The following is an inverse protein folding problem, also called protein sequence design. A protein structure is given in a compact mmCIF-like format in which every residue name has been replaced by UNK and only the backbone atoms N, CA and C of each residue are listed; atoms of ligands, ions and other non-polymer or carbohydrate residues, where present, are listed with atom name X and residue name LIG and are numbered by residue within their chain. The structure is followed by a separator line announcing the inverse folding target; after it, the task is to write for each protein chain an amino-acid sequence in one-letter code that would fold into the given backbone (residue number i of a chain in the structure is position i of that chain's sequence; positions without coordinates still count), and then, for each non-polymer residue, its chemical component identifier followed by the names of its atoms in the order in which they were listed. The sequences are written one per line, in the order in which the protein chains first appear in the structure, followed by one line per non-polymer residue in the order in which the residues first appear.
data_IF_364124346485
#
_entry.id   IF_364124346485
#
_cell.length_a   1.000
_cell.length_b   1.000
_cell.length_c   1.000
_cell.angle_alpha   90.00
_cell.angle_beta   90.00
_cell.angle_gamma   90.00
#
_symmetry.space_group_name_H-M   'P 1'
#
loop_
_entity.id
_entity.type
_entity.pdbx_description
1 polymer ?
#
# COMPACT_ATOMS: atom_id res chain seq x y z
N UNK A 1 -5.12 -11.64 12.58
CA UNK A 1 -4.79 -13.75 12.84
C UNK A 1 -4.84 -14.11 13.83
N UNK A 2 -4.52 -13.71 15.09
CA UNK A 2 -4.87 -14.09 16.02
C UNK A 2 -6.10 -14.07 16.44
N UNK A 3 -7.05 -12.87 16.58
CA UNK A 3 -8.49 -12.98 16.57
C UNK A 3 -9.45 -14.20 15.87
N UNK A 4 -8.95 -14.26 14.54
CA UNK A 4 -9.65 -15.35 14.05
C UNK A 4 -9.39 -16.65 14.56
N UNK A 5 -8.02 -17.40 14.89
CA UNK A 5 -8.07 -18.41 15.69
C UNK A 5 -8.71 -18.89 16.64
N UNK A 6 -8.18 -17.61 17.51
CA UNK A 6 -8.61 -17.81 19.05
C UNK A 6 -10.06 -17.73 19.37
N UNK A 7 -10.72 -16.53 18.94
CA UNK A 7 -12.02 -16.17 19.04
C UNK A 7 -13.24 -16.56 18.01
N UNK A 8 -12.66 -16.92 16.30
CA UNK A 8 -13.55 -18.00 15.81
C UNK A 8 -13.33 -18.84 15.10
N UNK A 9 -12.17 -19.74 16.35
CA UNK A 9 -11.90 -20.78 16.03
C UNK A 9 -11.13 -20.95 14.23
N UNK A 10 -11.25 -20.36 13.79
CA UNK A 10 -10.56 -20.58 12.38
C UNK A 10 -9.39 -21.17 12.21
N UNK A 11 -8.79 -22.33 11.30
CA UNK A 11 -7.50 -22.94 11.18
C UNK A 11 -6.50 -22.14 10.86
N UNK A 12 -5.35 -21.88 11.55
CA UNK A 12 -3.99 -21.41 11.50
C UNK A 12 -3.94 -20.66 9.74
N UNK A 13 -4.17 -21.55 8.71
CA UNK A 13 -3.54 -21.30 7.55
C UNK A 13 -4.90 -20.70 7.05
N UNK A 14 -6.25 -20.65 6.93
CA UNK A 14 -6.96 -19.89 6.71
C UNK A 14 -7.17 -18.57 7.36
N UNK A 15 -6.75 -18.35 8.50
CA UNK A 15 -6.55 -17.52 9.29
C UNK A 15 -5.67 -16.18 8.51
N UNK A 16 -4.68 -16.66 8.26
CA UNK A 16 -3.22 -16.08 7.35
C UNK A 16 -3.76 -15.88 5.94
N UNK A 17 -4.54 -16.74 5.18
CA UNK A 17 -4.91 -16.39 3.84
C UNK A 17 -6.03 -15.45 3.73
N UNK A 18 -7.00 -15.18 4.84
CA UNK A 18 -7.91 -14.06 5.12
C UNK A 18 -7.19 -12.87 5.29
N UNK A 19 -6.20 -12.86 6.52
CA UNK A 19 -5.19 -11.90 6.73
C UNK A 19 -4.51 -11.26 5.57
N UNK A 20 -4.06 -12.26 4.30
CA UNK A 20 -3.48 -11.77 3.16
C UNK A 20 -4.42 -11.18 2.29
N UNK A 21 -5.53 -11.70 2.45
CA UNK A 21 -6.21 -11.19 1.19
C UNK A 21 -6.76 -9.54 2.21
N UNK A 22 -7.11 -9.55 3.32
CA UNK A 22 -6.81 -8.02 3.84
C UNK A 22 -5.84 -7.43 3.08
N UNK A 23 -4.73 -7.68 3.77
CA UNK A 23 -3.15 -6.94 3.10
C UNK A 23 -3.59 -6.60 1.76
N UNK A 24 -3.83 -7.85 0.69
CA UNK A 24 -4.37 -7.27 -0.48
C UNK A 24 -4.94 -5.81 -0.92
N UNK A 25 -6.34 -5.88 -0.39
CA UNK A 25 -7.12 -5.07 -0.23
C UNK A 25 -7.16 -3.91 0.08
N UNK A 26 -5.92 -3.83 1.07
CA UNK A 26 -5.35 -2.42 1.65
C UNK A 26 -4.76 -1.81 0.97
N UNK A 27 -3.74 -2.98 -0.19
CA UNK A 27 -2.69 -2.14 -1.32
C UNK A 27 -3.49 -2.11 -2.32
N UNK A 28 -4.99 -2.52 -2.52
CA UNK A 28 -5.15 -1.66 -4.10
C UNK A 28 -6.54 -1.20 -4.25
N UNK A 29 -7.34 -1.16 -2.84
CA UNK A 29 -8.40 -0.18 -2.45
C UNK A 29 -7.67 1.56 -2.94
N UNK A 30 -7.02 1.68 -2.13
CA UNK A 30 -6.77 3.39 -2.40
C UNK A 30 -6.45 3.39 -3.67
N UNK A 31 -6.07 2.73 -4.70
CA UNK A 31 -6.11 3.25 -6.29
C UNK A 31 -7.36 3.92 -6.74
N UNK A 32 -8.67 2.96 -6.39
CA UNK A 32 -9.68 2.91 -6.58
C UNK A 32 -10.12 4.13 -5.71
N UNK A 33 -9.29 4.13 -4.93
CA UNK A 33 -10.27 5.92 -3.94
C UNK A 33 -9.47 6.43 -4.36
N UNK A 34 -8.66 6.75 -5.15
CA UNK A 34 -7.53 7.72 -5.71
C UNK A 34 -8.08 8.11 -7.16
N UNK A 35 -8.76 7.27 -7.47
CA UNK A 35 -9.71 7.61 -9.11
C UNK A 35 -10.95 7.76 -8.54
N UNK A 36 -11.51 7.95 -8.09
CA UNK A 36 -13.14 8.20 -7.74
C UNK A 36 -12.85 10.03 -7.25
N UNK A 37 -11.64 10.43 -6.39
CA UNK A 37 -11.52 11.58 -5.91
C UNK A 37 -11.16 12.19 -6.82
N UNK A 38 -10.08 11.78 -7.67
CA UNK A 38 -9.36 12.93 -9.22
C UNK A 38 -10.88 13.07 -9.94
N UNK A 39 -11.64 11.94 -10.35
CA UNK A 39 -12.56 11.80 -11.43
C UNK A 39 -13.81 12.25 -11.21
N UNK A 40 -14.32 12.76 -10.23
CA UNK A 40 -15.74 12.54 -9.70
C UNK A 40 -16.36 13.76 -8.05
N UNK A 41 -15.78 13.45 -7.27
CA UNK A 41 -15.76 13.86 -5.70
C UNK A 41 -15.04 14.78 -5.18
N UNK A 42 -13.45 14.47 -5.48
CA UNK A 42 -12.56 15.43 -4.90
C UNK A 42 -11.98 14.97 -3.69
N UNK A 43 -10.89 14.86 -3.10
CA UNK A 43 -10.50 14.23 -1.88
C UNK A 43 -11.38 14.45 -0.41
N UNK A 44 -11.40 15.41 -0.10
CA UNK A 44 -12.55 15.61 0.91
C UNK A 44 -13.83 14.70 1.24
N UNK A 45 -14.63 14.52 0.31
CA UNK A 45 -15.53 14.12 0.16
C UNK A 45 -14.89 12.35 0.80
N UNK A 46 -13.99 12.20 -0.22
CA UNK A 46 -13.89 10.44 -0.14
C UNK A 46 -13.52 10.47 0.62
N UNK A 47 -12.33 10.90 1.60
CA UNK A 47 -12.24 11.06 2.79
C UNK A 47 -12.79 10.97 4.02
N UNK A 48 -14.11 11.99 3.95
CA UNK A 48 -15.42 11.50 4.87
C UNK A 48 -16.01 10.48 4.74
N UNK A 49 -16.34 10.00 3.42
CA UNK A 49 -17.23 8.63 3.48
C UNK A 49 -15.70 7.61 3.63
N UNK A 50 -14.91 7.33 3.78
CA UNK A 50 -13.99 6.04 3.97
C UNK A 50 -13.94 6.35 5.56
N UNK A 51 -13.74 7.24 6.09
CA UNK A 51 -13.54 7.67 7.78
C UNK A 51 -14.75 7.08 8.46
N UNK A 52 -15.96 7.31 7.28
CA UNK A 52 -17.52 7.11 8.06
C UNK A 52 -17.56 5.03 7.85
N UNK A 53 -17.11 4.98 6.72
CA UNK A 53 -16.88 3.16 6.30
C UNK A 53 -16.03 2.54 7.23
N UNK A 54 -15.07 3.03 7.62
CA UNK A 54 -13.99 2.82 8.95
C UNK A 54 -14.28 2.34 10.08
N UNK A 55 -15.20 3.59 10.29
CA UNK A 55 -15.49 3.58 11.88
C UNK A 55 -16.79 2.67 11.86
N UNK A 56 -17.75 2.02 11.12
CA UNK A 56 -18.33 1.23 10.75
C UNK A 56 -17.88 -0.15 10.96
N UNK A 57 -16.68 -0.19 10.33
CA UNK A 57 -16.11 -1.52 10.33
C UNK A 57 -15.71 -1.47 11.62
N UNK A 58 -15.22 -1.05 11.90
CA UNK A 58 -14.64 -0.73 13.42
C UNK A 58 -15.57 -1.35 15.02
N UNK A 59 -16.91 -0.28 14.58
CA UNK A 59 -17.45 -0.31 15.61
C UNK A 59 -18.54 -2.00 15.26
N UNK A 60 -18.28 -2.38 14.23
CA UNK A 60 -18.93 -3.94 13.73
C UNK A 60 -17.75 -4.77 14.28
N UNK A 61 -16.85 -4.80 14.56
CA UNK A 61 -15.78 -5.94 14.77
C UNK A 61 -15.93 -5.67 16.65
N UNK A 62 -15.73 -4.31 17.69
CA UNK A 62 -16.20 -4.18 18.37
C UNK A 62 -17.43 -4.58 19.21
N UNK A 63 -18.67 -4.80 18.46
CA UNK A 63 -20.20 -5.21 19.00
C UNK A 63 -19.53 -7.07 18.75
N UNK A 64 -18.81 -7.56 17.68
CA UNK A 64 -18.17 -9.00 17.76
C UNK A 64 -18.02 -9.40 18.73
N UNK A 65 -16.97 -8.30 19.43
CA UNK A 65 -16.11 -8.93 20.11
C UNK A 65 -16.88 -8.80 21.79
N UNK A 66 -18.00 -7.83 21.35
CA UNK A 66 -18.69 -7.60 22.59
C UNK A 66 -20.14 -9.08 23.22
N UNK A 67 -20.72 -9.02 22.08
CA UNK A 67 -21.66 -9.94 22.21
C UNK A 67 -21.45 -11.45 21.82
N UNK A 68 -21.62 -12.77 22.40
CA UNK A 68 -21.40 -13.65 22.55
C UNK A 68 -22.12 -14.57 21.41
N UNK A 69 -23.00 -14.49 21.05
CA UNK A 69 -24.25 -14.61 19.82
C UNK A 69 -23.24 -14.32 18.40
N UNK A 70 -22.68 -13.41 18.45
CA UNK A 70 -21.81 -13.05 17.04
C UNK A 70 -20.51 -13.95 17.16
N UNK A 71 -19.84 -14.77 17.85
CA UNK A 71 -19.02 -15.44 17.85
C UNK A 71 -19.15 -16.93 18.27
N UNK A 72 -18.60 -18.01 17.68
CA UNK A 72 -18.80 -19.58 17.89
C UNK A 72 -18.80 -19.72 19.72
N UNK A 73 -19.00 -20.36 20.19
CA UNK A 73 -18.41 -21.15 21.45
C UNK A 73 -16.93 -21.15 21.70
N UNK A 74 -16.47 -20.63 22.81
CA UNK A 74 -15.45 -20.63 23.20
C UNK A 74 -14.82 -22.34 23.23
N UNK A 75 -13.90 -22.49 22.63
CA UNK A 75 -13.08 -24.06 22.58
C UNK A 75 -11.68 -23.59 23.40
N UNK A 76 -11.33 -24.89 23.54
CA UNK A 76 -9.93 -24.77 23.85
C UNK A 76 -9.38 -25.43 22.50
N UNK A 77 -8.17 -24.29 22.06
CA UNK A 77 -7.28 -23.99 21.03
C UNK A 77 -6.71 -25.37 21.19
N UNK A 78 -6.74 -26.96 20.13
CA UNK A 78 -6.65 -28.03 19.56
C UNK A 78 -7.41 -29.05 20.04
N UNK A 79 -8.64 -28.74 20.53
CA UNK A 79 -9.60 -30.01 20.92
C UNK A 79 -10.40 -30.05 19.19
N UNK A 80 -10.91 -31.47 18.99
CA UNK A 80 -11.47 -32.07 17.70
C UNK A 80 -12.81 -31.55 17.90
N UNK A 81 -13.08 -31.23 19.54
CA UNK A 81 -14.67 -30.70 19.26
C UNK A 81 -15.32 -28.93 19.15
N UNK A 82 -14.03 -28.31 18.70
CA UNK A 82 -14.67 -26.96 18.32
C UNK A 82 -15.81 -26.97 17.23
N UNK A 83 -17.08 -26.61 17.27
CA UNK A 83 -17.91 -26.14 16.23
C UNK A 83 -17.25 -24.93 15.57
N UNK A 84 -17.56 -24.82 14.15
CA UNK A 84 -17.33 -24.55 13.35
C UNK A 84 -18.23 -23.25 13.32
N UNK A 85 -17.46 -22.12 13.60
CA UNK A 85 -18.35 -20.89 13.36
C UNK A 85 -20.05 -21.01 11.87
N UNK A 86 -20.67 -20.35 12.66
CA UNK A 86 -21.84 -20.42 11.69
C UNK A 86 -22.30 -19.32 10.55
N UNK A 87 -22.72 -19.67 9.38
CA UNK A 87 -22.70 -18.58 8.07
C UNK A 87 -22.50 -17.66 8.58
N UNK A 88 -23.64 -17.16 9.41
CA UNK A 88 -24.10 -15.73 10.24
C UNK A 88 -23.22 -14.95 11.03
N UNK A 89 -22.24 -15.51 11.95
CA UNK A 89 -21.09 -14.74 12.35
C UNK A 89 -20.26 -14.87 11.26
N UNK A 90 -20.25 -15.91 10.52
CA UNK A 90 -18.79 -15.59 9.01
C UNK A 90 -18.92 -14.75 8.33
N UNK A 91 -20.45 -14.02 8.35
CA UNK A 91 -20.61 -13.48 7.28
C UNK A 91 -20.81 -11.90 7.96
N UNK A 92 -21.24 -11.91 8.96
CA UNK A 92 -20.83 -10.59 10.11
C UNK A 92 -19.79 -10.09 9.49
N UNK A 93 -18.82 -10.70 10.58
CA UNK A 93 -17.64 -10.90 10.70
C UNK A 93 -16.23 -9.89 9.14
N UNK A 94 -16.80 -10.82 8.42
CA UNK A 94 -16.15 -11.08 6.88
C UNK A 94 -16.89 -9.16 6.63
N UNK A 95 -17.99 -9.41 6.34
CA UNK A 95 -18.85 -7.63 6.14
C UNK A 95 -17.69 -6.43 7.41
N UNK A 96 -17.45 -6.77 8.18
CA UNK A 96 -16.75 -5.97 9.66
C UNK A 96 -15.51 -5.88 8.72
N UNK A 97 -14.95 -6.45 8.46
CA UNK A 97 -13.52 -6.99 7.80
C UNK A 97 -13.38 -5.78 6.62
N UNK A 98 -14.32 -6.53 5.90
CA UNK A 98 -14.47 -5.33 4.88
C UNK A 98 -14.80 -4.18 4.58
N UNK A 99 -15.33 -3.36 5.58
CA UNK A 99 -16.14 -2.14 5.58
C UNK A 99 -14.31 -1.39 6.61
N UNK A 100 -13.94 -2.38 7.44
CA UNK A 100 -12.68 -1.61 8.33
C UNK A 100 -11.75 -1.38 6.92
N UNK A 101 -11.39 -2.52 6.02
CA UNK A 101 -10.50 -2.60 4.97
C UNK A 101 -10.86 -1.26 4.27
N UNK A 102 -11.78 -1.79 3.76
CA UNK A 102 -12.17 0.15 2.88
C UNK A 102 -12.25 0.69 2.81
N UNK A 103 -12.59 1.39 4.28
CA UNK A 103 -12.63 2.64 4.81
C UNK A 103 -11.13 2.83 5.57
N UNK A 104 -10.74 1.88 5.63
CA UNK A 104 -9.16 2.28 5.92
C UNK A 104 -8.44 2.55 4.48
N UNK A 105 -8.45 1.84 3.55
CA UNK A 105 -7.66 2.03 2.84
C UNK A 105 -7.83 3.22 2.01
N UNK A 106 -9.37 3.99 1.78
CA UNK A 106 -9.45 5.16 1.15
C UNK A 106 -9.09 6.56 1.76
N UNK A 107 -8.96 6.29 3.03
CA UNK A 107 -8.52 7.54 3.87
C UNK A 107 -6.47 7.59 3.59
N UNK A 108 -6.37 6.41 3.41
CA UNK A 108 -4.55 6.35 3.72
C UNK A 108 -4.00 7.06 2.31
N UNK A 109 -4.21 6.81 1.42
CA UNK A 109 -4.04 8.28 -0.16
C UNK A 109 -4.03 8.79 0.05
N UNK A 110 -5.91 9.56 0.06
CA UNK A 110 -6.39 10.81 0.04
C UNK A 110 -6.05 11.65 1.21
N UNK A 111 -5.88 11.16 2.41
CA UNK A 111 -5.39 12.72 3.06
C UNK A 111 -3.87 12.82 3.25
N UNK A 112 -3.66 12.31 2.97
CA UNK A 112 -1.96 13.03 2.86
C UNK A 112 -1.82 14.21 1.97
N UNK A 113 -2.65 13.76 0.64
CA UNK A 113 -2.21 14.72 -0.98
C UNK A 113 -3.50 15.74 -0.17
N UNK A 114 -4.84 15.58 -0.04
CA UNK A 114 -5.65 16.56 0.48
C UNK A 114 -5.09 17.37 1.76
N UNK A 115 -3.88 17.23 2.77
CA UNK A 115 -3.19 17.64 3.83
C UNK A 115 -2.29 18.67 3.06
N UNK A 116 -1.16 18.43 1.99
CA UNK A 116 -0.58 18.88 1.39
C UNK A 116 -1.35 19.64 0.45
N UNK A 117 -2.53 19.83 0.14
CA UNK A 117 -2.79 20.68 -0.66
C UNK A 117 -3.22 21.92 -0.42
N UNK A 118 -4.01 21.81 1.33
CA UNK A 118 -4.06 22.87 1.62
C UNK A 118 -3.00 24.02 2.01
N UNK A 119 -1.29 24.06 1.77
CA UNK A 119 -0.34 24.67 1.64
C UNK A 119 -0.42 24.60 0.01
N UNK A 120 -0.04 26.15 0.17
CA UNK A 120 0.55 26.76 -1.38
C UNK A 120 2.27 26.28 -1.63
N UNK A 121 2.69 26.64 -0.28
CA UNK A 121 4.31 26.48 -0.51
C UNK A 121 4.52 25.21 -0.50
N UNK A 122 5.93 25.23 -1.25
CA UNK A 122 6.38 23.55 -1.30
C UNK A 122 7.58 23.51 0.08
N UNK A 123 7.80 24.58 0.42
CA UNK A 123 8.68 24.61 2.02
C UNK A 123 7.50 24.11 3.14
N UNK A 124 5.99 24.65 3.09
CA UNK A 124 4.92 24.05 4.08
C UNK A 124 4.53 22.64 3.75
N UNK A 125 4.61 22.95 2.59
CA UNK A 125 3.73 21.11 2.35
C UNK A 125 5.09 19.98 2.79
N UNK A 126 6.55 20.15 2.73
CA UNK A 126 7.55 19.28 3.02
C UNK A 126 7.35 19.27 4.40
N UNK A 127 6.97 20.34 5.03
CA UNK A 127 6.85 20.33 6.99
C UNK A 127 5.52 19.29 7.36
N UNK A 128 4.53 19.86 6.44
CA UNK A 128 3.66 18.74 6.75
C UNK A 128 3.85 17.34 6.40
N UNK A 129 3.98 16.89 5.76
CA UNK A 129 4.75 15.90 5.41
C UNK A 129 5.41 15.02 6.18
N UNK A 130 6.79 15.78 6.86
CA UNK A 130 7.53 15.19 7.74
C UNK A 130 6.34 15.31 9.13
N UNK A 131 5.81 15.83 9.50
CA UNK A 131 5.25 15.94 10.38
C UNK A 131 4.00 14.35 10.56
N UNK A 132 3.64 14.59 9.16
CA UNK A 132 2.91 12.82 8.64
C UNK A 132 3.09 11.83 8.85
N UNK A 133 4.86 11.58 8.67
CA UNK A 133 4.98 10.61 8.71
C UNK A 133 5.57 10.28 9.72
N UNK A 134 5.91 11.47 10.61
CA UNK A 134 6.15 10.95 11.49
C UNK A 134 5.28 10.05 12.89
N UNK A 135 3.97 11.58 12.62
CA UNK A 135 2.42 10.77 13.65
C UNK A 135 1.94 9.10 13.02
N UNK A 136 2.49 8.95 11.81
CA UNK A 136 1.68 8.04 11.50
C UNK A 136 3.19 6.60 11.78
N UNK A 137 4.25 6.69 11.79
CA UNK A 137 5.00 5.89 11.86
C UNK A 137 4.57 5.82 13.93
N UNK A 138 4.76 6.52 14.68
CA UNK A 138 4.66 6.75 16.06
C UNK A 138 3.02 5.89 16.52
N UNK A 139 2.07 6.21 15.72
CA UNK A 139 1.10 5.55 15.49
C UNK A 139 0.79 4.02 15.30
N UNK A 140 1.67 3.88 14.24
CA UNK A 140 1.79 1.91 14.50
C UNK A 140 2.46 1.38 14.99
N UNK A 141 3.68 2.18 15.92
CA UNK A 141 4.38 1.82 16.86
C UNK A 141 3.31 1.71 17.77
N UNK A 142 2.52 2.75 18.36
CA UNK A 142 1.62 2.27 19.36
C UNK A 142 0.58 1.07 19.23
N UNK A 143 0.25 1.13 18.17
CA UNK A 143 -1.06 0.62 17.63
C UNK A 143 -0.44 -1.49 17.76
N UNK A 144 0.88 -1.40 17.13
CA UNK A 144 1.33 -2.78 17.21
C UNK A 144 2.09 -2.73 18.15
N UNK A 145 1.94 -2.71 19.14
CA UNK A 145 2.28 -2.68 20.92
C UNK A 145 1.34 -3.18 21.68
N UNK A 146 0.79 -1.59 22.18
CA UNK A 146 -0.27 -1.09 23.32
C UNK A 146 -1.69 -1.75 23.03
N UNK A 147 -2.19 -1.66 21.82
CA UNK A 147 -3.07 -1.96 21.29
C UNK A 147 -3.22 -3.41 21.38
N UNK A 148 -2.11 -4.13 20.45
CA UNK A 148 -2.15 -5.90 20.24
C UNK A 148 -1.89 -5.93 21.65
N UNK A 149 -1.14 -5.75 22.55
CA UNK A 149 -0.78 -5.95 24.07
C UNK A 149 -2.64 -5.91 24.94
N UNK A 150 -3.20 -4.98 24.41
CA UNK A 150 -4.54 -5.03 24.98
C UNK A 150 -5.27 -5.67 24.80
N UNK A 151 -5.46 -6.12 23.85
CA UNK A 151 -6.22 -7.69 22.88
C UNK A 151 -5.73 -8.91 23.24
N UNK A 152 -4.15 -8.91 23.84
CA UNK A 152 -3.62 -10.29 23.75
C UNK A 152 -3.62 -10.73 25.07
N UNK A 153 -3.56 -9.78 25.81
CA UNK A 153 -3.54 -9.48 27.29
C UNK A 153 -4.62 -9.58 28.17
N UNK A 154 -5.22 -8.45 27.98
CA UNK A 154 -6.24 -7.85 28.83
C UNK A 154 -7.78 -8.33 27.72
N UNK A 155 -8.11 -7.71 27.03
CA UNK A 155 -9.89 -8.45 25.68
C UNK A 155 -9.88 -7.75 25.26
N UNK A 156 -10.17 -8.66 23.69
CA UNK A 156 -10.68 -8.32 22.45
C UNK A 156 -11.46 -7.17 22.60
N UNK A 157 -12.71 -7.29 23.49
CA UNK A 157 -13.04 -5.92 23.61
C UNK A 157 -12.98 -4.57 24.04
N UNK A 158 -11.62 -4.80 24.91
CA UNK A 158 -11.44 -3.54 25.15
C UNK A 158 -10.03 -2.66 23.73
N UNK A 159 -9.84 -3.42 23.05
CA UNK A 159 -8.75 -3.51 21.98
C UNK A 159 -9.45 -2.87 20.70
N UNK A 160 -10.70 -3.46 20.51
CA UNK A 160 -11.63 -3.19 19.52
C UNK A 160 -12.09 -1.66 20.28
N UNK A 161 -12.79 -1.64 21.27
CA UNK A 161 -13.19 -0.29 21.80
C UNK A 161 -12.51 0.56 22.08
N UNK A 162 -11.51 0.55 22.15
CA UNK A 162 -9.98 1.46 21.65
C UNK A 162 -9.70 2.20 20.52
N UNK A 163 -9.78 1.53 19.83
CA UNK A 163 -9.87 1.77 18.46
C UNK A 163 -11.32 2.00 17.82
N UNK A 164 -12.38 1.81 18.02
CA UNK A 164 -13.36 2.41 17.72
C UNK A 164 -13.63 3.87 18.42
N UNK A 165 -13.33 4.22 19.50
CA UNK A 165 -13.39 5.42 20.05
C UNK A 165 -12.43 6.36 19.32
N UNK A 166 -11.14 5.69 19.55
CA UNK A 166 -9.99 6.55 18.39
C UNK A 166 -10.47 6.91 17.32
N UNK A 167 -11.10 5.76 16.51
CA UNK A 167 -11.88 6.45 15.23
C UNK A 167 -12.89 7.34 15.31
N UNK A 168 -13.71 7.37 16.14
CA UNK A 168 -14.83 7.90 15.99
C UNK A 168 -14.39 9.74 16.47
N UNK A 169 -13.13 9.94 17.46
CA UNK A 169 -12.72 11.36 17.92
C UNK A 169 -12.18 11.57 16.15
N UNK A 170 -11.43 11.08 15.78
CA UNK A 170 -10.83 10.90 14.49
C UNK A 170 -11.68 12.14 13.50
N UNK A 171 -13.11 10.67 13.39
CA UNK A 171 -14.25 10.90 12.29
C UNK A 171 -14.77 12.91 12.84
N UNK A 172 -14.99 12.77 13.93
CA UNK A 172 -15.57 14.09 14.59
C UNK A 172 -14.63 15.02 14.03
N UNK A 173 -13.48 14.84 14.39
CA UNK A 173 -12.70 16.23 14.73
C UNK A 173 -12.73 16.60 12.86
N UNK A 174 -11.91 15.75 11.83
CA UNK A 174 -12.49 15.92 10.42
C UNK A 174 -13.62 16.51 9.80
N UNK A 175 -14.51 16.22 10.02
CA UNK A 175 -16.04 16.98 10.09
C UNK A 175 -15.92 17.66 10.41
N UNK A 176 -15.87 18.37 11.79
CA UNK A 176 -15.86 19.74 12.28
C UNK A 176 -14.86 20.70 11.86
N UNK A 177 -13.98 20.17 11.01
CA UNK A 177 -12.72 21.36 10.01
C UNK A 177 -13.47 21.51 8.69
N UNK A 178 -14.57 20.76 8.13
CA UNK A 178 -15.21 20.58 6.83
C UNK A 178 -15.12 22.15 6.05
N UNK A 179 -15.58 23.37 6.86
CA UNK A 179 -15.50 24.74 6.88
C UNK A 179 -14.63 25.84 6.28
N UNK A 180 -13.14 24.86 7.31
CA UNK A 180 -11.74 25.33 7.13
C UNK A 180 -10.71 24.77 6.05
N UNK A 181 -11.54 23.51 5.35
CA UNK A 181 -11.00 23.02 4.21
C UNK A 181 -10.64 23.65 2.54
N UNK A 182 -9.37 23.57 2.54
CA UNK A 182 -9.54 24.36 0.98
C UNK A 182 -10.17 23.03 0.01
N UNK A 183 -11.00 22.95 -1.08
CA UNK A 183 -11.10 22.19 -1.87
C UNK A 183 -11.00 21.82 -2.98
N UNK A 184 -10.26 20.99 -3.62
CA UNK A 184 -9.46 21.29 -5.24
C UNK A 184 -10.58 20.48 -5.90
N UNK A 185 -10.54 21.60 -6.88
CA UNK A 185 -11.66 21.26 -7.96
C UNK A 185 -10.83 19.56 -8.72
N UNK A 186 -12.03 18.92 -9.06
CA UNK A 186 -11.41 17.28 -9.66
C UNK A 186 -10.84 17.45 -10.91
N UNK A 187 -9.65 17.32 -11.48
CA UNK A 187 -8.65 17.46 -12.08
C UNK A 187 -9.27 16.74 -13.62
N UNK A 188 -10.20 15.40 -13.43
CA UNK A 188 -10.41 14.30 -14.06
C UNK A 188 -8.95 13.46 -14.16
N UNK A 189 -9.48 12.34 -14.16
CA UNK A 189 -8.34 11.19 -14.37
C UNK A 189 -7.69 10.87 -15.01
N UNK A 190 -6.04 11.02 -14.84
CA UNK A 190 -5.19 10.64 -15.21
C UNK A 190 -4.97 9.14 -16.08
N UNK A 191 -5.82 8.32 -15.43
CA UNK A 191 -6.23 6.83 -16.18
C UNK A 191 -6.76 6.75 -17.60
N UNK A 192 -7.87 7.99 -17.34
CA UNK A 192 -8.89 8.40 -18.56
C UNK A 192 -8.07 8.29 -19.39
N UNK A 193 -6.75 9.24 -19.75
CA UNK A 193 -6.03 8.95 -20.57
C UNK A 193 -5.37 8.23 -21.20
N UNK A 194 -4.29 7.62 -20.67
CA UNK A 194 -4.19 6.12 -20.42
C UNK A 194 -5.06 5.02 -21.64
N UNK A 195 -6.03 5.19 -21.27
CA UNK A 195 -7.15 4.43 -21.71
C UNK A 195 -7.36 4.68 -23.16
N UNK A 196 -7.72 6.00 -23.10
CA UNK A 196 -7.65 6.82 -24.77
C UNK A 196 -6.88 6.21 -25.40
N UNK A 197 -5.48 6.50 -25.01
CA UNK A 197 -4.25 6.30 -25.78
C UNK A 197 -4.17 4.81 -26.38
N UNK A 198 -4.56 3.83 -25.13
CA UNK A 198 -4.92 1.88 -25.90
C UNK A 198 -6.19 2.15 -26.70
N UNK A 199 -7.27 2.66 -26.51
CA UNK A 199 -8.44 2.46 -27.07
C UNK A 199 -8.01 3.09 -28.80
N UNK A 200 -7.74 4.48 -28.91
CA UNK A 200 -7.23 4.53 -30.41
C UNK A 200 -6.08 3.99 -30.80
N UNK A 201 -5.29 3.66 -30.24
CA UNK A 201 -4.46 3.02 -30.72
C UNK A 201 -5.02 1.41 -31.48
N UNK A 202 -5.80 0.98 -31.07
CA UNK A 202 -6.41 -0.02 -31.14
C UNK A 202 -7.16 -0.07 -32.47
N UNK A 203 -7.93 0.85 -32.30
CA UNK A 203 -8.85 2.01 -33.17
C UNK A 203 -8.04 1.96 -34.84
N UNK A 204 -6.46 2.24 -34.25
CA UNK A 204 -5.66 2.73 -35.50
C UNK A 204 -4.51 2.01 -35.90
N UNK A 205 -5.07 0.68 -35.58
CA UNK A 205 -3.90 -0.08 -35.82
C UNK A 205 -3.68 -0.53 -37.02
N UNK A 206 -4.48 -0.81 -38.09
CA UNK A 206 -4.20 -0.39 -39.31
C UNK A 206 -3.72 0.81 -39.82
N UNK A 207 -3.74 1.90 -39.30
CA UNK A 207 -3.17 2.69 -40.38
C UNK A 207 -1.78 2.79 -40.15
N UNK A 208 -0.68 3.28 -41.58
CA UNK A 208 0.67 3.32 -41.52
C UNK A 208 1.14 4.39 -40.58
N UNK A 209 1.97 4.11 -39.48
CA UNK A 209 2.65 5.16 -38.90
C UNK A 209 3.67 6.13 -39.78
N UNK A 210 3.06 7.70 -39.56
CA UNK A 210 3.54 8.14 -40.52
C UNK A 210 5.17 8.69 -39.96
N UNK A 211 5.92 8.92 -40.86
CA UNK A 211 7.26 9.89 -40.67
C UNK A 211 7.58 11.29 -40.34
N UNK A 212 6.38 11.84 -41.14
CA UNK A 212 6.45 13.64 -40.83
C UNK A 212 5.33 13.93 -39.62
N UNK A 213 6.36 14.95 -38.89
CA UNK A 213 5.26 15.49 -37.33
C UNK A 213 4.42 16.13 -37.42
N UNK A 214 4.13 16.64 -38.70
CA UNK A 214 2.67 17.38 -38.85
C UNK A 214 1.10 16.78 -39.05
N UNK A 215 1.39 15.15 -38.83
CA UNK A 215 0.44 14.50 -38.72
C UNK A 215 -0.16 13.75 -37.44
N UNK A 216 0.90 14.66 -36.57
CA UNK A 216 0.33 13.91 -35.14
C UNK A 216 -0.24 15.40 -34.58
N UNK A 217 -1.11 15.15 -33.48
CA UNK A 217 -2.09 16.01 -32.51
C UNK A 217 -0.81 16.35 -31.64
N UNK A 218 -0.59 17.67 -31.74
CA UNK A 218 0.05 17.97 -30.36
C UNK A 218 -0.56 19.00 -29.54
N UNK A 219 -0.26 18.44 -27.84
CA UNK A 219 -0.94 19.12 -27.01
C UNK A 219 -0.89 20.75 -26.81
N UNK A 220 -1.65 21.60 -26.53
CA UNK A 220 -2.31 22.95 -26.45
C UNK A 220 -1.07 23.55 -25.49
N UNK A 221 0.14 22.67 -24.84
CA UNK A 221 1.35 23.51 -23.89
C UNK A 221 2.24 23.49 -24.44
N UNK A 222 2.80 22.72 -25.45
CA UNK A 222 4.21 22.58 -26.31
C UNK A 222 4.78 23.96 -27.72
N UNK A 223 5.07 24.87 -26.04
CA UNK A 223 5.91 25.81 -26.52
C UNK A 223 7.33 24.96 -26.54
N UNK A 224 8.08 24.61 -27.31
CA UNK A 224 9.56 24.14 -27.52
C UNK A 224 9.96 23.00 -26.61
N UNK A 225 9.35 21.47 -26.96
CA UNK A 225 10.10 20.36 -26.36
C UNK A 225 10.10 19.68 -27.48
N UNK A 226 11.15 19.35 -28.39
CA UNK A 226 10.84 18.35 -29.82
C UNK A 226 10.76 17.01 -28.79
N UNK A 227 9.80 16.26 -28.87
CA UNK A 227 8.85 15.22 -27.92
C UNK A 227 9.68 14.40 -29.30
N UNK A 228 11.07 13.75 -29.34
CA UNK A 228 11.78 13.01 -30.65
C UNK A 228 10.91 11.99 -30.03
N UNK A 229 9.52 11.64 -31.02
CA UNK A 229 9.19 10.08 -31.12
C UNK A 229 10.18 8.96 -30.33
N UNK A 230 9.99 8.47 -29.09
CA UNK A 230 10.80 7.14 -28.63
C UNK A 230 10.27 6.30 -29.56
N UNK A 231 11.76 5.50 -30.23
CA UNK A 231 11.54 4.28 -30.97
C UNK A 231 11.02 3.08 -30.34
N UNK A 232 11.00 3.34 -28.99
CA UNK A 232 10.41 2.02 -28.78
C UNK A 232 8.66 2.27 -28.53
N UNK A 233 8.03 1.40 -28.74
CA UNK A 233 6.69 0.65 -28.52
C UNK A 233 5.81 2.03 -29.65
N UNK A 234 6.14 1.79 -30.94
CA UNK A 234 5.86 2.57 -32.01
C UNK A 234 4.48 2.58 -32.75
N UNK A 235 4.19 1.43 -32.42
CA UNK A 235 2.54 1.27 -33.05
C UNK A 235 1.94 2.23 -32.34
N UNK A 236 2.47 2.44 -31.11
CA UNK A 236 1.24 3.16 -30.42
C UNK A 236 1.08 5.07 -30.51
N UNK A 237 2.17 5.21 -31.94
CA UNK A 237 2.28 6.36 -32.26
C UNK A 237 0.79 6.80 -32.92
N UNK A 238 0.41 5.43 -33.84
CA UNK A 238 -1.21 5.59 -34.72
C UNK A 238 -2.13 6.45 -33.57
N UNK A 239 -2.29 6.31 -32.34
CA UNK A 239 -3.56 6.81 -31.43
C UNK A 239 -3.62 8.60 -31.21
N UNK A 240 -2.13 8.81 -32.19
CA UNK A 240 -2.10 10.44 -32.14
C UNK A 240 -1.96 10.95 -33.57
N UNK A 241 -1.81 10.13 -34.48
CA UNK A 241 -2.14 10.20 -35.76
C UNK A 241 -3.49 10.78 -36.42
N UNK A 242 -3.32 12.09 -37.25
CA UNK A 242 -4.82 12.68 -37.41
C UNK A 242 -5.13 11.37 -38.88
N UNK A 243 -6.08 11.22 -39.07
CA UNK A 243 -6.71 10.59 -40.24
C UNK A 243 -7.86 11.52 -40.62
N UNK A 244 -8.19 11.47 -42.68
CA UNK A 244 -8.94 12.48 -42.74
C UNK A 244 -10.38 12.18 -42.20
N UNK A 245 -10.70 11.35 -41.39
CA UNK A 245 -12.54 11.45 -40.69
C UNK A 245 -12.01 12.54 -39.63
N UNK A 246 -10.70 12.53 -38.73
CA UNK A 246 -10.38 13.04 -38.16
C UNK A 246 -10.42 14.90 -37.87
N UNK A 247 -9.55 15.03 -39.29
CA UNK A 247 -9.84 16.37 -40.06
C UNK A 247 -11.07 16.87 -40.45
N UNK A 248 -12.15 15.88 -40.71
CA UNK A 248 -13.24 16.11 -41.57
C UNK A 248 -13.95 16.17 -40.43
N UNK A 249 -14.03 15.93 -39.02
CA UNK A 249 -14.89 15.90 -37.69
C UNK A 249 -13.98 17.92 -37.61
N UNK A 250 -13.10 18.04 -37.67
CA UNK A 250 -12.64 19.48 -36.86
C UNK A 250 -13.33 20.56 -37.12
N UNK A 251 -13.99 21.00 -38.38
CA UNK A 251 -15.57 22.12 -38.91
C UNK A 251 -16.35 21.67 -37.61
N UNK A 252 -16.56 20.86 -37.00
CA UNK A 252 -17.38 21.10 -36.38
C UNK A 252 -16.95 20.51 -34.43
N UNK A 253 -15.80 21.87 -34.11
CA UNK A 253 -16.00 22.30 -33.31
C UNK A 253 -15.17 21.12 -31.78
N UNK A 254 -15.25 20.10 -31.93
CA UNK A 254 -14.42 19.28 -30.77
C UNK A 254 -14.32 17.85 -31.62
N UNK A 255 -12.44 17.29 -31.97
CA UNK A 255 -11.92 16.21 -31.86
C UNK A 255 -12.35 15.47 -31.20
N UNK A 256 -12.75 13.77 -31.47
CA UNK A 256 -13.18 13.07 -30.34
C UNK A 256 -12.23 11.96 -29.78
N UNK A 257 -12.22 12.83 -28.49
CA UNK A 257 -10.70 12.37 -27.65
C UNK A 257 -10.43 11.47 -27.11
N UNK A 258 -11.75 9.79 -28.15
CA UNK A 258 -11.46 8.64 -27.38
C UNK A 258 -10.72 7.69 -29.21
N UNK A 259 -10.49 8.90 -30.13
CA UNK A 259 -9.95 8.54 -31.09
C UNK A 259 -8.73 8.94 -31.59
N UNK A 260 -8.48 10.34 -31.06
CA UNK A 260 -7.62 10.61 -31.16
C UNK A 260 -6.88 11.71 -29.80
N UNK A 261 -5.82 10.79 -29.65
CA UNK A 261 -5.13 11.83 -28.55
C UNK A 261 -3.89 12.68 -29.04
N UNK A 262 -3.43 13.38 -27.77
CA UNK A 262 -1.81 13.75 -28.22
C UNK A 262 -0.76 13.30 -27.84
N UNK A 263 0.67 13.64 -29.03
CA UNK A 263 1.62 12.94 -28.56
C UNK A 263 2.19 12.58 -27.45
N UNK A 264 2.01 13.78 -26.09
CA UNK A 264 2.36 13.57 -24.87
C UNK A 264 1.59 12.93 -23.76
N UNK A 265 0.24 12.62 -24.31
CA UNK A 265 -0.93 11.09 -23.61
C UNK A 265 0.32 9.89 -24.07
N UNK A 266 0.24 10.02 -25.58
CA UNK A 266 1.12 8.61 -26.04
C UNK A 266 2.49 8.59 -25.39
N UNK A 267 3.62 9.57 -25.21
CA UNK A 267 4.82 9.08 -24.73
C UNK A 267 4.61 8.84 -23.31
N UNK A 268 3.66 9.75 -22.50
CA UNK A 268 3.25 9.59 -20.97
C UNK A 268 2.96 7.72 -21.21
N UNK A 269 1.82 7.31 -21.82
CA UNK A 269 1.88 6.20 -21.51
C UNK A 269 2.94 5.04 -22.28
N UNK A 270 3.78 5.12 -22.81
CA UNK A 270 5.16 4.61 -23.23
C UNK A 270 6.11 4.16 -22.08
N UNK A 271 5.97 5.63 -21.29
CA UNK A 271 6.74 5.29 -20.20
C UNK A 271 6.52 4.73 -19.38
N UNK A 272 5.30 4.36 -19.10
CA UNK A 272 4.02 3.46 -18.21
C UNK A 272 4.71 2.18 -18.68
N UNK A 273 4.47 1.86 -19.49
CA UNK A 273 5.02 0.37 -19.84
C UNK A 273 6.60 0.12 -20.02
N UNK A 274 7.41 1.02 -20.08
CA UNK A 274 8.41 0.85 -19.38
C UNK A 274 8.56 0.40 -18.31
N UNK A 275 8.05 0.83 -17.58
CA UNK A 275 7.97 1.36 -16.00
C UNK A 275 7.80 -0.53 -15.61
N UNK A 276 6.92 -1.13 -16.71
CA UNK A 276 5.77 -2.12 -15.90
C UNK A 276 6.59 -4.01 -15.51
N UNK A 277 8.06 -3.81 -16.27
CA UNK A 277 8.40 -4.93 -15.54
C UNK A 277 9.24 -4.56 -15.00
N UNK A 278 9.48 -3.76 -14.43
CA UNK A 278 10.05 -3.48 -12.67
C UNK A 278 9.01 -3.28 -11.69
N UNK A 279 7.69 -2.88 -12.15
CA UNK A 279 7.05 -3.14 -11.03
C UNK A 279 6.38 -4.44 -10.72
N UNK A 280 6.22 -5.01 -12.15
CA UNK A 280 6.00 -6.95 -12.06
C UNK A 280 7.15 -8.02 -10.98
N UNK A 281 8.56 -6.98 -11.51
CA UNK A 281 9.69 -8.08 -10.45
C UNK A 281 9.56 -7.10 -9.23
N UNK A 282 9.25 -6.24 -8.58
CA UNK A 282 9.33 -5.83 -7.33
C UNK A 282 8.14 -6.70 -7.11
N UNK A 283 6.99 -6.48 -7.34
CA UNK A 283 5.36 -7.54 -6.64
C UNK A 283 6.18 -8.77 -6.20
N UNK A 284 6.56 -9.56 -7.42
CA UNK A 284 6.79 -11.04 -7.22
C UNK A 284 8.14 -10.77 -6.33
N UNK A 285 8.78 -10.15 -5.66
CA UNK A 285 9.66 -9.99 -4.52
C UNK A 285 9.09 -9.70 -3.13
N UNK A 286 8.34 -8.80 -3.39
CA UNK A 286 7.63 -8.38 -1.88
C UNK A 286 6.02 -9.29 -1.57
N UNK A 287 5.89 -10.07 -2.54
CA UNK A 287 4.98 -11.87 -1.77
C UNK A 287 5.45 -12.24 -1.18
N UNK A 288 6.31 -12.97 -1.07
CA UNK A 288 7.01 -13.78 0.18
C UNK A 288 7.35 -13.04 1.25
N UNK A 289 7.20 -11.87 1.38
CA UNK A 289 7.34 -10.56 2.54
C UNK A 289 6.20 -10.22 3.18
N UNK A 290 5.56 -10.88 2.15
CA UNK A 290 3.96 -10.67 2.86
C UNK A 290 3.40 -11.91 3.79
N UNK A 291 3.95 -12.96 2.79
CA UNK A 291 3.56 -14.19 3.51
C UNK A 291 4.08 -14.23 4.31
N UNK A 292 5.46 -14.34 4.75
CA UNK A 292 6.84 -14.19 6.01
C UNK A 292 5.73 -13.50 6.93
N UNK A 293 5.66 -12.51 6.58
CA UNK A 293 4.76 -11.63 7.41
C UNK A 293 3.75 -12.55 8.69
N UNK A 294 2.76 -13.00 7.62
CA UNK A 294 1.80 -14.18 8.69
C UNK A 294 2.15 -15.31 8.59
N UNK A 295 3.44 -15.59 8.81
CA UNK A 295 3.56 -16.82 8.94
C UNK A 295 4.04 -16.55 10.52
N UNK A 296 4.59 -15.62 10.37
CA UNK A 296 5.87 -15.17 11.80
C UNK A 296 5.11 -15.30 12.81
N UNK A 297 3.67 -14.52 12.18
CA UNK A 297 2.33 -14.44 13.43
C UNK A 297 2.12 -16.01 14.37
N UNK A 298 2.18 -17.04 12.99
CA UNK A 298 1.70 -18.25 13.32
C UNK A 298 2.70 -18.83 14.66
N UNK A 299 3.94 -18.35 13.94
CA UNK A 299 5.24 -19.42 14.08
C UNK A 299 5.29 -18.55 15.76
N UNK A 300 5.19 -17.52 16.35
CA UNK A 300 4.87 -16.88 17.48
C UNK A 300 3.75 -17.65 18.42
N UNK A 301 3.23 -17.65 17.93
CA UNK A 301 1.35 -18.69 18.62
C UNK A 301 1.97 -19.97 19.11
N UNK A 302 3.53 -20.74 18.77
CA UNK A 302 4.04 -21.97 18.78
C UNK A 302 5.21 -21.65 19.65
N UNK A 303 5.70 -20.84 20.14
CA UNK A 303 7.03 -20.22 20.60
C UNK A 303 7.65 -19.77 21.67
N UNK A 304 7.82 -20.03 22.60
CA UNK A 304 8.20 -19.38 24.02
C UNK A 304 8.05 -17.90 24.08
N UNK A 305 7.00 -17.23 24.22
CA UNK A 305 6.79 -15.67 24.29
C UNK A 305 7.76 -14.98 25.62
N UNK A 306 8.05 -15.62 26.32
CA UNK A 306 8.69 -14.84 27.60
C UNK A 306 9.91 -14.29 27.47
N UNK A 307 9.33 -13.18 28.42
CA UNK A 307 11.11 -12.21 27.97
C UNK A 307 11.62 -11.42 29.11
N UNK A 308 11.89 -12.47 30.00
CA UNK A 308 12.30 -12.39 31.43
C UNK A 308 10.63 -12.98 32.68
N UNK A 309 10.58 -13.18 33.37
CA UNK A 309 9.95 -14.07 34.65
C UNK A 309 8.31 -13.16 34.17
N UNK A 310 8.03 -11.95 34.10
CA UNK A 310 6.38 -11.17 34.09
C UNK A 310 6.36 -10.49 32.86
N UNK A 311 6.74 -10.51 31.71
CA UNK A 311 6.40 -10.55 30.31
C UNK A 311 6.34 -11.12 29.48
N UNK A 312 4.84 -11.56 29.21
CA UNK A 312 4.65 -11.70 27.67
C UNK A 312 4.62 -11.61 26.60
N UNK A 313 5.23 -11.57 25.47
CA UNK A 313 5.29 -10.45 23.74
C UNK A 313 4.10 -10.91 23.58
N UNK A 314 3.13 -10.03 23.32
CA UNK A 314 2.04 -10.82 22.04
C UNK A 314 2.60 -11.55 20.50
N UNK A 315 1.73 -12.26 20.57
CA UNK A 315 2.45 -13.12 18.76
C UNK A 315 2.11 -11.67 17.91
N UNK A 316 0.90 -11.21 18.00
CA UNK A 316 0.89 -10.39 16.88
C UNK A 316 1.36 -8.83 16.90
N UNK A 317 2.57 -9.00 17.80
CA UNK A 317 3.40 -7.94 17.93
C UNK A 317 4.56 -7.98 17.50
N UNK A 318 4.95 -9.48 16.32
CA UNK A 318 6.38 -9.58 16.34
C UNK A 318 6.93 -9.03 15.13
N UNK A 319 5.63 -8.15 14.52
CA UNK A 319 6.00 -6.90 12.97
C UNK A 319 6.49 -5.92 13.77
N UNK A 320 6.08 -5.47 15.23
CA UNK A 320 6.80 -4.52 15.37
C UNK A 320 8.44 -4.10 15.32
N UNK A 321 9.50 -5.02 15.34
CA UNK A 321 10.45 -5.50 15.42
C UNK A 321 11.31 -5.14 13.97
N UNK A 322 10.46 -5.51 12.56
CA UNK A 322 10.55 -4.84 11.34
C UNK A 322 10.22 -3.54 11.67
N UNK A 323 9.12 -2.56 11.96
CA UNK A 323 9.12 -1.69 11.87
C UNK A 323 10.02 -0.34 12.47
N UNK A 324 10.57 -0.81 14.17
CA UNK A 324 11.25 -0.27 14.56
C UNK A 324 12.60 -0.36 13.64
N UNK A 325 13.15 -1.41 13.43
CA UNK A 325 14.29 -1.48 12.24
C UNK A 325 14.22 -0.80 11.26
N UNK A 326 13.38 -0.89 10.34
CA UNK A 326 12.99 0.12 9.16
C UNK A 326 13.37 1.54 9.72
N UNK A 327 13.09 1.69 10.72
CA UNK A 327 13.10 3.22 11.32
C UNK A 327 14.35 3.28 11.47
N UNK A 328 14.98 3.17 12.45
CA UNK A 328 16.62 2.76 12.65
C UNK A 328 17.57 3.02 11.25
N UNK A 329 17.43 1.85 10.27
CA UNK A 329 17.87 2.32 9.46
C UNK A 329 17.66 3.48 8.86
N UNK A 330 16.18 4.18 8.30
CA UNK A 330 16.25 5.05 7.57
C UNK A 330 16.89 5.98 7.70
N UNK A 331 16.93 6.56 9.26
CA UNK A 331 18.01 7.33 10.05
C UNK A 331 19.40 7.24 9.63
N UNK A 332 19.91 5.70 10.01
CA UNK A 332 21.54 5.15 9.46
C UNK A 332 21.45 5.48 7.91
N UNK A 333 20.55 5.04 7.22
CA UNK A 333 21.20 5.14 5.48
C UNK A 333 21.53 6.59 5.26
N UNK A 334 20.54 7.18 5.87
CA UNK A 334 20.51 8.81 5.52
C UNK A 334 21.89 9.62 6.25
N UNK A 335 22.01 8.90 7.59
CA UNK A 335 23.58 10.07 7.93
C UNK A 335 24.94 8.96 7.83
N UNK A 336 24.81 7.67 7.49
CA UNK A 336 26.49 7.06 7.88
C UNK A 336 26.30 6.48 6.32
N UNK A 337 25.31 5.38 5.76
CA UNK A 337 25.46 4.50 4.48
C UNK A 337 25.72 5.72 3.34
N UNK A 338 24.64 6.09 3.06
CA UNK A 338 25.08 6.95 1.74
C UNK A 338 25.90 7.86 1.87
N UNK A 339 26.20 8.86 2.71
CA UNK A 339 27.32 9.16 2.54
C UNK A 339 28.89 9.18 2.87
N UNK A 340 28.92 7.64 3.35
CA UNK A 340 30.35 6.98 3.91
C UNK A 340 30.09 6.26 1.98
N UNK A 341 29.42 6.03 1.52
CA UNK A 341 29.73 5.50 0.22
C UNK A 341 29.85 6.17 -0.88
N UNK A 342 29.39 7.50 -0.58
CA UNK A 342 29.68 8.92 -1.63
C UNK A 342 31.11 9.11 -1.44
N UNK A 343 31.76 9.23 -0.23
CA UNK A 343 33.02 9.38 0.20
C UNK A 343 34.06 8.15 -0.47
N UNK A 344 33.63 6.99 -0.87
CA UNK A 344 33.81 5.79 -0.99
C UNK A 344 34.48 5.96 -2.22
N UNK A 345 33.10 6.02 -2.87
CA UNK A 345 33.20 6.00 -4.22
C UNK A 345 33.10 7.08 -5.34
N UNK A 346 32.94 8.22 -4.69
CA UNK A 346 32.50 9.67 -5.16
C UNK A 346 31.20 9.70 -6.35
N UNK A 347 30.42 8.86 -6.33
CA UNK A 347 29.27 8.62 -6.90
C UNK A 347 27.69 8.64 -5.79
N UNK A 348 26.80 9.14 -6.06
CA UNK A 348 25.67 8.44 -5.15
C UNK A 348 25.21 7.30 -5.28
N UNK A 349 24.49 6.22 -4.58
CA UNK A 349 23.96 5.30 -5.14
C UNK A 349 22.70 5.27 -5.44
N UNK A 350 22.42 5.24 -6.87
CA UNK A 350 21.32 5.35 -7.75
C UNK A 350 20.23 4.37 -7.24
N UNK A 351 18.76 5.35 -7.05
CA UNK A 351 17.70 4.19 -6.67
C UNK A 351 17.36 3.04 -7.14
N UNK A 352 17.46 2.53 -8.22
CA UNK A 352 17.68 0.97 -8.81
C UNK A 352 18.60 0.08 -7.66
N UNK A 353 19.48 0.98 -7.48
CA UNK A 353 20.78 0.40 -6.25
C UNK A 353 20.18 -0.19 -5.29
N UNK A 354 19.78 1.21 -4.70
CA UNK A 354 19.22 1.23 -3.32
C UNK A 354 18.02 0.12 -3.38
N UNK A 355 17.25 -0.16 -4.27
CA UNK A 355 16.07 -1.11 -4.16
C UNK A 355 16.94 -2.86 -4.63
N UNK A 356 17.63 -2.56 -5.59
CA UNK A 356 18.34 -4.11 -5.69
C UNK A 356 18.71 -4.68 -4.20
N UNK A 357 19.70 -3.68 -3.64
CA UNK A 357 20.49 -3.95 -2.23
C UNK A 357 19.40 -4.46 -1.32
N UNK A 358 17.97 -3.97 -1.00
CA UNK A 358 16.82 -3.90 -0.11
C UNK A 358 16.43 -5.49 -0.68
N UNK A 359 16.12 -5.99 -2.01
CA UNK A 359 15.55 -7.24 -2.58
C UNK A 359 17.20 -8.21 -1.81
N UNK A 360 17.80 -7.73 -1.95
CA UNK A 360 19.31 -9.30 -1.53
C UNK A 360 18.62 -9.07 -0.33
N UNK A 361 18.47 -8.28 0.78
CA UNK A 361 18.16 -8.65 1.95
C UNK A 361 16.97 -9.49 2.44
N UNK A 362 16.09 -8.86 1.48
CA UNK A 362 14.74 -10.25 1.26
C UNK A 362 15.32 -11.05 1.16
N UNK A 363 15.62 -11.74 0.57
CA UNK A 363 15.80 -13.00 0.14
C UNK A 363 16.83 -13.92 1.41
N UNK A 364 17.59 -12.81 1.86
CA UNK A 364 18.28 -13.23 2.88
C UNK A 364 17.69 -13.37 4.03
N UNK A 365 16.55 -12.51 4.49
CA UNK A 365 15.76 -12.98 5.37
C UNK A 365 15.03 -13.74 5.35
N UNK A 366 14.58 -14.35 4.15
CA UNK A 366 13.75 -15.78 3.97
C UNK A 366 14.85 -16.76 4.36
N UNK A 367 15.92 -16.48 3.67
CA UNK A 367 16.68 -17.73 4.09
C UNK A 367 16.93 -18.24 5.92
N UNK A 368 16.85 -17.53 5.96
CA UNK A 368 17.13 -16.93 7.53
C UNK A 368 15.79 -17.41 8.22
N UNK A 369 14.93 -17.27 7.57
CA UNK A 369 13.49 -17.76 8.45
C UNK A 369 13.61 -19.12 8.44
N UNK A 370 13.77 -19.59 7.19
CA UNK A 370 13.46 -21.01 6.71
C UNK A 370 14.77 -21.88 8.20
N UNK A 371 15.75 -21.35 7.89
CA UNK A 371 16.74 -21.70 8.84
C UNK A 371 15.97 -21.78 10.54
N UNK A 372 15.76 -20.80 10.39
CA UNK A 372 14.91 -20.58 11.78
C UNK A 372 14.08 -21.76 12.52
N UNK A 373 12.84 -21.75 11.51
CA UNK A 373 11.77 -22.72 11.09
C UNK A 373 12.78 -24.47 11.27
N UNK A 374 13.37 -24.85 10.62
CA UNK A 374 14.09 -25.76 10.38
C UNK A 374 14.63 -26.21 11.89
N UNK A 375 15.28 -25.41 12.51
CA UNK A 375 15.29 -25.42 13.98
C UNK A 375 14.31 -25.40 14.76
N UNK A 376 13.13 -24.85 14.65
CA UNK A 376 12.01 -24.77 15.64
C UNK A 376 11.23 -26.91 15.59
N UNK A 377 11.28 -26.86 14.37
CA UNK A 377 10.68 -28.15 13.61
C UNK A 377 11.55 -29.49 14.76
N UNK A 378 13.20 -29.30 15.00
CA UNK A 378 14.23 -30.34 15.40
C UNK A 378 13.65 -30.08 16.77
N UNK A 379 13.14 -28.75 17.60
CA UNK A 379 12.69 -29.03 18.42
C UNK A 379 11.27 -29.26 18.98
N UNK A 380 10.33 -29.66 18.16
CA UNK A 380 9.16 -29.80 18.37
C UNK A 380 9.28 -31.67 19.20
N UNK A 381 8.25 -31.46 20.46
CA UNK A 381 8.75 -32.81 20.86
C UNK A 381 9.13 -32.79 22.56
N UNK A 382 10.35 -31.41 22.13
CA UNK A 382 10.88 -31.32 23.78
C UNK A 382 10.12 -30.13 24.62
N UNK A 383 9.92 -30.85 25.65
CA UNK A 383 9.47 -30.14 26.85
C UNK A 383 9.56 -28.53 26.84
N UNK A 384 10.77 -27.83 26.07
CA UNK A 384 11.62 -26.48 26.24
C UNK A 384 11.09 -26.06 24.73
N UNK A 385 9.70 -24.91 24.50
CA UNK A 385 9.47 -24.34 23.53
C UNK A 385 10.94 -23.37 22.93
N UNK A 386 10.80 -22.89 21.65
CA UNK A 386 12.02 -22.43 21.02
C UNK A 386 11.48 -21.59 21.30
N UNK A 387 12.82 -20.17 22.08
CA UNK A 387 12.33 -18.47 22.18
C UNK A 387 11.48 -17.79 20.81
N UNK A 388 10.55 -16.78 21.16
CA UNK A 388 10.34 -15.97 19.95
C UNK A 388 11.70 -15.21 19.26
N UNK A 389 12.60 -14.44 20.57
CA UNK A 389 13.88 -13.82 20.00
C UNK A 389 14.55 -14.30 18.73
N UNK A 390 14.56 -16.28 18.22
CA UNK A 390 14.67 -16.34 17.60
C UNK A 390 14.08 -15.82 15.55
N UNK A 391 12.74 -15.56 15.79
CA UNK A 391 12.18 -15.01 14.35
C UNK A 391 12.91 -13.46 14.68
N UNK A 392 13.90 -12.90 15.66
CA UNK A 392 14.10 -11.11 15.42
C UNK A 392 15.13 -11.25 14.21
N UNK A 393 16.13 -11.96 13.98
CA UNK A 393 17.14 -11.71 12.99
C UNK A 393 16.32 -11.57 11.64
N UNK A 394 15.57 -12.32 11.29
CA UNK A 394 14.60 -12.23 10.27
C UNK A 394 13.99 -11.06 10.11
N UNK A 395 13.12 -10.60 10.76
CA UNK A 395 12.35 -9.28 10.78
C UNK A 395 13.20 -8.28 10.73
N UNK A 396 14.77 -7.65 11.31
CA UNK A 396 15.53 -6.89 11.13
C UNK A 396 15.65 -6.64 10.10
N UNK A 397 16.34 -7.94 9.38
CA UNK A 397 16.43 -8.18 7.83
C UNK A 397 15.50 -7.67 7.07
N UNK A 398 14.35 -7.45 7.42
CA UNK A 398 13.16 -7.16 6.50
C UNK A 398 13.21 -5.85 7.06
N UNK A 399 13.26 -5.42 8.03
CA UNK A 399 13.29 -3.77 8.43
C UNK A 399 14.82 -3.01 7.77
N UNK A 400 15.67 -3.62 7.08
CA UNK A 400 16.80 -3.20 6.46
C UNK A 400 16.25 -2.95 5.17
N UNK A 401 15.70 -4.48 4.63
CA UNK A 401 15.17 -4.01 3.16
C UNK A 401 14.13 -3.12 2.96
N UNK A 402 13.50 -2.84 3.71
CA UNK A 402 12.48 -1.72 3.28
C UNK A 402 12.93 -0.72 3.63
N UNK A 403 14.25 -0.29 4.51
CA UNK A 403 14.58 0.71 4.53
C UNK A 403 15.52 1.54 3.59
N UNK A 404 15.98 0.69 2.69
CA UNK A 404 16.28 0.81 1.32
C UNK A 404 14.87 0.77 -0.06
N UNK A 405 14.48 -0.03 0.49
CA UNK A 405 13.43 -0.23 -0.86
C UNK A 405 12.34 1.03 -1.09
N UNK A 406 11.74 1.35 0.30
CA UNK A 406 10.51 2.22 0.04
C UNK A 406 10.77 3.34 -0.11
N UNK A 407 11.79 3.89 0.24
CA UNK A 407 12.43 5.58 -0.22
C UNK A 407 12.94 5.54 -1.95
N UNK A 408 13.37 4.62 -1.89
CA UNK A 408 14.11 4.16 -3.57
C UNK A 408 13.01 4.09 -4.65
N UNK A 409 12.37 3.57 -4.16
CA UNK A 409 10.75 3.07 -5.09
C UNK A 409 9.76 4.27 -5.22
N UNK A 410 9.67 4.96 -3.96
CA UNK A 410 9.06 6.29 -4.30
C UNK A 410 9.83 7.28 -5.04
N UNK A 411 11.07 7.61 -4.87
CA UNK A 411 11.79 8.42 -5.80
C UNK A 411 12.06 7.68 -6.83
N UNK A 412 11.92 6.60 -7.63
CA UNK A 412 12.38 6.03 -8.96
C UNK A 412 10.59 6.28 -9.52
N UNK A 413 9.99 5.76 -8.66
CA UNK A 413 8.51 6.20 -9.41
C UNK A 413 8.11 8.04 -9.54
N UNK A 414 8.60 8.50 -8.82
CA UNK A 414 8.12 10.04 -8.89
C UNK A 414 9.45 10.62 -10.02
N UNK A 415 10.58 10.60 -9.93
CA UNK A 415 11.56 10.57 -11.27
C UNK A 415 11.47 10.24 -12.37
N UNK A 416 11.20 8.89 -12.94
CA UNK A 416 10.27 8.35 -14.11
C UNK A 416 9.22 8.55 -14.28
N UNK A 417 8.06 9.02 -13.65
CA UNK A 417 6.54 9.20 -14.20
C UNK A 417 6.89 10.86 -14.42
N UNK A 418 5.97 10.92 -15.48
CA UNK A 418 5.31 12.14 -16.36
C UNK A 418 4.79 13.21 -15.09
N UNK A 419 5.15 14.51 -15.18
CA UNK A 419 4.42 15.26 -14.45
C UNK A 419 2.69 15.23 -14.11
N UNK A 420 2.40 15.08 -15.22
CA UNK A 420 1.00 14.79 -15.73
C UNK A 420 0.31 13.52 -14.61
N UNK A 421 0.67 12.80 -13.82
CA UNK A 421 0.83 11.61 -13.68
C UNK A 421 1.64 10.85 -12.18
N UNK A 422 2.05 12.33 -11.55
CA UNK A 422 2.64 12.32 -10.13
C UNK A 422 1.40 11.42 -8.91
N UNK A 423 0.45 12.33 -9.12
CA UNK A 423 -0.38 10.96 -8.18
C UNK A 423 -0.74 9.83 -8.37
N UNK A 424 -0.74 9.64 -9.56
CA UNK A 424 -1.01 7.99 -10.85
C UNK A 424 0.57 7.47 -9.51
N UNK A 425 2.00 7.71 -9.88
CA UNK A 425 3.00 7.38 -9.28
C UNK A 425 3.01 6.87 -7.75
N UNK A 426 2.45 7.96 -7.02
CA UNK A 426 2.11 7.59 -5.64
C UNK A 426 1.26 6.59 -5.22
N UNK A 427 0.48 6.06 -6.02
CA UNK A 427 -0.64 5.10 -6.26
C UNK A 427 -0.27 4.23 -6.74
N UNK A 428 0.59 3.89 -7.55
CA UNK A 428 0.93 3.05 -8.11
C UNK A 428 2.16 2.24 -6.95
N UNK A 429 2.91 3.08 -6.50
CA UNK A 429 3.87 2.67 -5.69
C UNK A 429 3.34 1.87 -4.79
N UNK A 430 1.93 2.22 -3.39
CA UNK A 430 1.17 1.62 -3.09
C UNK A 430 0.48 0.24 -3.75
N UNK A 431 0.28 0.05 -5.00
CA UNK A 431 -0.17 -1.07 -5.23
C UNK A 431 1.27 -1.86 -5.67
N UNK A 432 2.36 -1.66 -5.60
CA UNK A 432 3.51 -2.56 -6.07
C UNK A 432 4.65 -2.70 -4.73
N UNK A 433 4.12 -2.05 -3.72
CA UNK A 433 4.94 -2.37 -2.14
C UNK A 433 3.73 -2.41 -1.37
#
# INVERSE_FOLDING_TARGET
IVFLIEEFNIKNIAAAQISNIVNGCLSMFPFAAAILADSLFGNIPIISASAFISLLGIVLLTLIAFFDNLRPQPCETGSNLCHSPSKLQLGVLYAALALATTGTAGTRVTLSSAGANQYEKRKDQGSFFNWYFLTVNTGAIISATAIVYTEDNASWKLGFGLCATANLISFIIFISGKRLYKHDKPMGSPFTSLIRVLVAASLKRKAAVSSKEEDYLHGKEAKTSTAIHSKSFRFLNCAALKTEEDIKQSGNSNYNMWRLCSVQEVEDFKTVLRLLPLCLAIVFVSTPIVMQSSLMVLQALVTDRGLGPHFKFPAGSVLVITIISSCIFIIMNNWLVFPMYQKLTHKPLTPLQKVGIGQVFTILSMAISAVVEAKRLKTVGNDHPMSVLWQFPPLILVGIAEAFQLPANVELFYGEFPESLRNTAASLTSLVI
#
